data_IF_104898083388
#
_entry.id   IF_104898083388
#
_cell.length_a   1.000
_cell.length_b   1.000
_cell.length_c   1.000
_cell.angle_alpha   90.00
_cell.angle_beta   90.00
_cell.angle_gamma   90.00
#
_symmetry.space_group_name_H-M   'P 1'
#
loop_
_entity.id
_entity.type
_entity.pdbx_description
1 polymer ?
#
# COMPACT_ATOMS: atom_id res chain seq x y z
N UNK A 1 -14.77 -12.45 -13.13
CA UNK A 1 -13.44 -12.57 -12.36
C UNK A 1 -12.88 -11.19 -12.18
N UNK A 2 -12.66 -11.06 -10.73
CA UNK A 2 -11.73 -9.78 -10.62
C UNK A 2 -10.38 -9.36 -11.24
N UNK A 3 -9.81 -10.33 -10.98
CA UNK A 3 -8.33 -10.63 -11.06
C UNK A 3 -7.85 -11.17 -12.74
N UNK A 4 -8.31 -10.84 -13.50
CA UNK A 4 -7.99 -11.17 -14.94
C UNK A 4 -7.01 -10.26 -15.56
N UNK A 5 -6.54 -9.54 -15.04
CA UNK A 5 -5.42 -8.51 -15.74
C UNK A 5 -3.93 -8.74 -15.45
N UNK A 6 -3.64 -8.49 -16.85
CA UNK A 6 -1.85 -8.71 -17.19
C UNK A 6 -1.03 -7.96 -15.94
N UNK A 7 -1.66 -6.89 -15.66
CA UNK A 7 -0.76 -6.41 -14.15
C UNK A 7 -2.12 -5.86 -13.21
N UNK A 8 -1.22 -5.83 -12.10
CA UNK A 8 -2.34 -5.09 -10.94
C UNK A 8 -1.20 -4.11 -10.40
N UNK A 9 -1.55 -2.55 -10.26
CA UNK A 9 -1.44 -1.04 -10.07
C UNK A 9 -1.90 -0.66 -8.96
N UNK A 10 -1.56 0.12 -7.88
CA UNK A 10 -2.01 0.94 -6.97
C UNK A 10 -1.23 2.18 -7.08
N UNK A 11 -1.92 3.54 -6.65
CA UNK A 11 -1.63 4.53 -6.34
C UNK A 11 -1.81 4.83 -4.87
N UNK A 12 -0.90 5.22 -4.12
CA UNK A 12 -0.80 5.73 -3.01
C UNK A 12 -0.49 6.96 -2.66
N UNK A 13 -0.96 7.54 -1.67
CA UNK A 13 -0.42 9.02 -1.06
C UNK A 13 -0.69 9.00 0.38
N UNK A 14 0.66 8.78 1.40
CA UNK A 14 0.79 9.14 2.64
C UNK A 14 0.32 10.76 2.82
N UNK A 15 -0.78 10.63 3.87
CA UNK A 15 -1.10 12.13 3.89
C UNK A 15 -0.87 12.68 5.00
N UNK A 16 0.48 12.01 6.20
CA UNK A 16 1.31 12.62 6.97
C UNK A 16 2.58 13.13 6.40
N UNK A 17 3.45 12.21 5.15
CA UNK A 17 4.43 12.31 4.86
C UNK A 17 4.45 12.85 3.57
N UNK A 18 3.50 13.17 3.04
CA UNK A 18 3.01 13.51 1.41
C UNK A 18 3.87 12.54 0.77
N UNK A 19 4.32 11.44 0.60
CA UNK A 19 5.16 10.33 -0.26
C UNK A 19 3.93 9.68 -0.85
N UNK A 20 4.32 9.53 -2.49
CA UNK A 20 3.17 9.66 -3.39
C UNK A 20 3.98 8.28 -4.21
N UNK A 21 2.77 7.10 -4.21
CA UNK A 21 3.29 5.88 -5.80
C UNK A 21 2.33 6.33 -6.55
N UNK A 22 2.37 6.13 -7.68
CA UNK A 22 1.42 6.57 -8.59
C UNK A 22 1.63 5.33 -9.31
N UNK A 23 0.18 5.02 -9.92
CA UNK A 23 0.33 3.34 -10.47
C UNK A 23 1.54 2.50 -10.49
N UNK A 24 1.75 2.40 -9.33
CA UNK A 24 2.86 1.33 -9.31
C UNK A 24 2.88 0.23 -9.53
N UNK A 25 3.21 -0.76 -10.04
CA UNK A 25 2.37 -2.20 -10.68
C UNK A 25 3.53 -2.78 -9.55
N UNK A 26 2.99 -3.51 -8.96
CA UNK A 26 3.37 -5.06 -8.11
C UNK A 26 3.37 -6.01 -7.88
N UNK A 27 2.54 -6.46 -9.11
CA UNK A 27 2.09 -7.51 -9.95
C UNK A 27 2.60 -7.99 -11.14
N UNK A 28 2.50 -8.94 -12.07
CA UNK A 28 2.90 -8.77 -13.34
C UNK A 28 2.91 -9.80 -13.84
N UNK A 29 2.20 -10.75 -14.51
CA UNK A 29 2.33 -11.73 -15.19
C UNK A 29 2.55 -13.19 -13.95
N UNK A 30 2.00 -13.26 -13.11
CA UNK A 30 1.52 -14.25 -12.06
C UNK A 30 3.00 -14.27 -10.82
N UNK A 31 3.45 -13.12 -10.82
CA UNK A 31 5.12 -13.07 -10.15
C UNK A 31 4.44 -11.46 -9.41
N UNK A 32 4.75 -11.44 -7.89
CA UNK A 32 5.03 -10.40 -7.34
C UNK A 32 6.51 -9.30 -7.94
N UNK A 33 6.40 -7.85 -7.70
CA UNK A 33 7.67 -7.20 -8.09
C UNK A 33 8.34 -7.29 -7.07
N UNK A 34 9.39 -7.40 -6.28
CA UNK A 34 9.68 -7.44 -4.52
C UNK A 34 10.23 -5.84 -4.29
N UNK A 35 10.58 -4.55 -5.61
CA UNK A 35 10.96 -3.77 -5.42
C UNK A 35 10.06 -2.70 -5.29
N UNK A 36 8.68 -3.00 -5.90
CA UNK A 36 7.59 -2.40 -6.16
C UNK A 36 6.92 -2.92 -4.73
N UNK A 37 7.22 -3.94 -4.06
CA UNK A 37 6.67 -4.14 -2.73
C UNK A 37 7.56 -3.61 -1.96
N UNK A 38 8.39 -3.17 -1.87
CA UNK A 38 9.48 -2.22 -1.01
C UNK A 38 9.21 -1.17 -1.14
N UNK A 39 9.04 -0.12 -1.97
CA UNK A 39 8.54 0.66 -2.22
C UNK A 39 7.16 1.34 -1.67
N UNK A 40 6.33 0.36 -1.73
CA UNK A 40 4.73 0.12 -0.91
C UNK A 40 5.29 0.08 0.24
N UNK A 41 6.23 -0.90 0.72
CA UNK A 41 6.76 -1.15 2.19
C UNK A 41 6.79 0.32 2.80
N UNK A 42 7.63 0.68 2.57
CA UNK A 42 8.00 2.44 2.68
C UNK A 42 7.41 3.16 3.04
N UNK A 43 6.14 3.23 1.46
CA UNK A 43 5.24 4.73 1.94
C UNK A 43 4.19 3.91 3.01
N UNK A 44 3.76 2.68 3.06
CA UNK A 44 3.21 2.33 4.16
C UNK A 44 3.65 2.58 5.78
N UNK A 45 4.84 2.62 5.85
CA UNK A 45 5.71 2.69 7.47
C UNK A 45 4.81 3.06 7.92
N UNK A 46 5.49 2.99 9.77
CA UNK A 46 4.88 3.78 10.47
C UNK A 46 6.06 5.12 10.63
N UNK A 47 5.44 6.18 10.16
CA UNK A 47 5.87 7.15 10.33
C UNK A 47 6.14 7.90 11.60
N UNK A 48 6.01 7.54 12.64
CA UNK A 48 6.51 8.62 13.85
C UNK A 48 7.95 8.07 14.07
N UNK A 49 8.26 6.11 13.90
CA UNK A 49 9.02 5.43 14.32
C UNK A 49 10.27 5.08 12.80
N UNK A 50 9.57 5.50 11.47
CA UNK A 50 10.24 5.16 10.21
C UNK A 50 10.38 4.04 10.24
N UNK A 51 9.63 2.62 11.08
CA UNK A 51 9.53 1.35 10.99
C UNK A 51 9.13 0.58 9.69
N UNK A 52 9.58 0.12 8.97
CA UNK A 52 9.38 -0.24 7.83
C UNK A 52 9.25 -1.66 7.96
N UNK A 53 7.73 -2.33 7.31
CA UNK A 53 7.02 -3.62 7.86
C UNK A 53 6.62 -4.33 6.32
N UNK A 54 7.14 -5.49 5.91
CA UNK A 54 6.55 -6.29 4.93
C UNK A 54 4.95 -6.26 4.99
N UNK A 55 3.87 -5.60 4.18
CA UNK A 55 2.48 -5.93 3.85
C UNK A 55 2.28 -6.71 3.44
N UNK A 56 1.01 -7.78 3.33
CA UNK A 56 0.65 -9.12 2.73
C UNK A 56 0.33 -8.59 1.32
N UNK A 57 0.83 -9.46 0.84
CA UNK A 57 0.27 -9.24 -1.26
C UNK A 57 -0.98 -8.97 -1.26
N UNK A 58 -1.49 -10.16 -0.59
CA UNK A 58 -3.50 -9.96 -0.87
C UNK A 58 -3.85 -8.81 -0.38
N UNK A 59 -3.73 -8.44 0.47
CA UNK A 59 -3.96 -7.30 0.83
C UNK A 59 -3.87 -5.99 -0.01
N UNK A 60 -2.87 -5.90 -1.08
CA UNK A 60 -2.78 -5.19 -1.96
C UNK A 60 -3.82 -5.23 -2.95
N UNK A 61 -3.82 -6.85 -3.29
CA UNK A 61 -5.11 -7.40 -4.19
C UNK A 61 -5.92 -7.10 -4.20
N UNK A 62 -6.55 -6.91 -2.70
CA UNK A 62 -7.89 -6.52 -2.67
C UNK A 62 -8.35 -5.27 -2.97
N UNK A 63 -7.19 -4.22 -2.67
CA UNK A 63 -7.14 -2.72 -2.69
C UNK A 63 -7.14 -2.61 -4.31
N UNK A 64 -6.51 -3.20 -4.84
CA UNK A 64 -6.55 -2.94 -6.36
C UNK A 64 -8.32 -3.50 -6.85
N UNK A 65 -8.72 -4.50 -6.42
CA UNK A 65 -9.58 -5.09 -6.61
C UNK A 65 -10.53 -4.20 -6.48
N UNK A 66 -10.87 -3.49 -5.48
CA UNK A 66 -12.03 -2.52 -5.03
C UNK A 66 -11.68 -1.31 -5.61
N UNK A 67 -10.25 -0.81 -5.84
CA UNK A 67 -10.07 0.37 -6.83
C UNK A 67 -10.75 0.29 -8.05
N UNK A 68 -10.31 -0.90 -8.88
CA UNK A 68 -11.25 -1.10 -10.59
C UNK A 68 -12.78 -1.69 -10.23
N UNK A 69 -12.85 -2.33 -9.15
CA UNK A 69 -14.62 -2.37 -8.95
C UNK A 69 -15.33 -1.39 -9.07
N UNK A 70 -14.83 0.21 -8.28
CA UNK A 70 -15.18 1.28 -8.10
C UNK A 70 -14.80 2.19 -9.42
N UNK A 71 -13.86 2.11 -10.19
CA UNK A 71 -13.48 2.64 -11.18
C UNK A 71 -12.88 4.31 -10.34
N UNK A 72 -12.00 4.04 -9.81
CA UNK A 72 -11.64 5.33 -8.64
C UNK A 72 -9.96 5.54 -9.30
N UNK A 73 -10.22 6.65 -9.69
CA UNK A 73 -9.41 7.47 -9.98
C UNK A 73 -8.56 8.46 -9.20
N UNK A 74 -8.38 8.13 -8.29
CA UNK A 74 -7.85 9.28 -7.25
C UNK A 74 -7.06 7.83 -6.50
N UNK A 75 -6.11 8.40 -5.62
CA UNK A 75 -4.95 7.58 -5.03
C UNK A 75 -5.98 7.07 -3.97
N UNK A 76 -5.52 5.76 -3.05
CA UNK A 76 -5.90 5.85 -1.66
C UNK A 76 -4.94 6.33 -0.95
N UNK A 77 -5.73 7.48 0.31
CA UNK A 77 -4.97 8.38 0.77
C UNK A 77 -5.10 7.34 2.29
N UNK A 78 -3.42 7.32 2.27
CA UNK A 78 -3.13 6.47 3.25
C UNK A 78 -2.72 7.12 4.32
N UNK A 79 -3.70 7.41 5.55
CA UNK A 79 -3.64 7.63 7.19
C UNK A 79 -2.73 7.07 8.03
N UNK A 80 -3.37 5.40 8.06
CA UNK A 80 -1.93 4.66 8.40
C UNK A 80 -1.96 3.34 7.45
N UNK A 81 -0.30 2.95 7.66
CA UNK A 81 -0.34 1.60 6.87
C UNK A 81 -0.09 0.77 7.87
N UNK A 82 1.65 0.39 8.35
CA UNK A 82 1.68 -0.52 9.45
C UNK A 82 1.91 0.53 11.08
N UNK A 83 1.52 -0.03 11.95
CA UNK A 83 1.77 0.86 13.33
C UNK A 83 2.51 0.12 14.80
N UNK A 84 4.41 0.55 14.53
CA UNK A 84 4.58 -0.16 15.18
C UNK A 84 4.26 -0.42 16.88
N UNK A 85 4.65 -1.19 17.65
CA UNK A 85 4.22 -1.22 19.49
C UNK A 85 4.45 -0.11 19.79
N UNK A 86 5.39 1.09 19.96
CA UNK A 86 5.75 2.05 20.40
C UNK A 86 4.32 2.68 20.15
N UNK A 87 4.47 3.41 18.51
CA UNK A 87 3.15 4.38 18.40
C UNK A 87 1.71 3.98 18.64
N UNK A 88 1.59 2.30 18.86
CA UNK A 88 0.28 1.90 19.87
C UNK A 88 0.25 1.99 21.07
N UNK A 89 1.60 1.95 21.81
CA UNK A 89 1.34 2.57 23.00
C UNK A 89 1.00 3.75 23.45
N UNK A 90 1.85 4.81 22.60
CA UNK A 90 1.42 6.14 23.32
C UNK A 90 0.42 6.89 22.56
N UNK A 91 -0.84 5.97 21.92
CA UNK A 91 -1.64 6.49 21.64
C UNK A 91 -3.00 5.81 22.64
N UNK A 92 -2.57 5.06 23.03
CA UNK A 92 -3.64 4.51 24.37
C UNK A 92 -3.10 5.64 25.57
N UNK A 93 -4.26 6.25 26.08
CA UNK A 93 -3.91 7.23 26.86
C UNK A 93 -4.74 6.33 28.16
#
# INVERSE_FOLDING_TARGET
MLLNSPERSLSLLNTHTGERLKSIVYWEKGIYIPDALKDINYVLRDHRTDEVTSIDPITLDLMAAISRKLEAKRPFEIISGYRSPQTNAALRG
#
